data_IF_046881016082
#
_entry.id   IF_046881016082
#
_cell.length_a   1.000
_cell.length_b   1.000
_cell.length_c   1.000
_cell.angle_alpha   90.00
_cell.angle_beta   90.00
_cell.angle_gamma   90.00
#
_symmetry.space_group_name_H-M   'P 1'
#
loop_
_entity.id
_entity.type
_entity.pdbx_description
1 polymer ?
#
# COMPACT_ATOMS: atom_id res chain seq x y z
N UNK A 1 9.86 16.37 17.41
CA UNK A 1 9.05 16.77 15.94
C UNK A 1 7.38 15.91 16.37
N UNK A 2 6.63 16.99 16.69
CA UNK A 2 5.25 16.45 16.87
C UNK A 2 4.65 15.74 15.74
N UNK A 3 3.99 14.27 15.43
CA UNK A 3 4.23 13.89 14.59
C UNK A 3 2.70 14.48 13.79
N UNK A 4 2.13 14.78 13.20
CA UNK A 4 0.89 15.88 13.00
C UNK A 4 -0.09 15.18 11.80
N UNK A 5 0.67 14.09 11.09
CA UNK A 5 0.00 13.59 9.82
C UNK A 5 -0.99 12.20 10.37
N UNK A 6 -2.48 12.00 9.43
CA UNK A 6 -3.34 11.18 9.87
C UNK A 6 -3.05 10.54 8.53
N UNK A 7 -2.77 10.65 6.87
CA UNK A 7 -2.62 9.84 5.69
C UNK A 7 -1.60 10.63 5.13
N UNK A 8 -0.63 9.26 4.44
CA UNK A 8 0.97 9.92 3.75
C UNK A 8 -0.07 9.27 2.48
N UNK A 9 0.55 9.85 1.33
CA UNK A 9 -0.20 9.38 0.37
C UNK A 9 1.09 9.60 -0.87
N UNK A 10 1.71 8.19 -1.06
CA UNK A 10 2.68 8.56 -2.29
C UNK A 10 2.50 7.50 -3.24
N UNK A 11 2.21 8.52 -4.07
CA UNK A 11 2.05 8.60 -5.99
C UNK A 11 2.91 8.94 -6.44
N UNK A 12 3.99 7.82 -6.31
CA UNK A 12 5.39 8.26 -6.98
C UNK A 12 5.39 7.99 -8.37
N UNK A 13 6.68 7.98 -9.06
CA UNK A 13 6.62 7.21 -10.61
C UNK A 13 7.36 6.18 -10.44
N UNK A 14 7.68 5.16 -11.59
CA UNK A 14 8.65 4.02 -11.25
C UNK A 14 9.79 4.47 -10.22
N UNK A 15 10.08 3.12 -9.43
CA UNK A 15 10.97 3.08 -8.54
C UNK A 15 12.71 3.31 -9.02
N UNK A 16 12.78 4.12 -10.02
CA UNK A 16 13.88 4.27 -10.78
C UNK A 16 14.47 5.49 -11.03
N UNK A 17 15.62 5.79 -11.52
CA UNK A 17 15.87 7.31 -11.34
C UNK A 17 15.12 8.19 -10.37
N UNK A 18 14.82 9.24 -10.49
CA UNK A 18 15.09 10.47 -9.76
C UNK A 18 13.72 10.16 -8.65
N UNK A 19 12.83 9.15 -8.76
CA UNK A 19 12.01 9.16 -7.80
C UNK A 19 12.72 7.41 -6.49
N UNK A 20 13.47 6.69 -6.90
CA UNK A 20 14.32 6.01 -6.61
C UNK A 20 14.55 6.34 -4.72
N UNK A 21 14.73 7.76 -4.52
CA UNK A 21 14.28 7.83 -2.54
C UNK A 21 13.19 7.65 -2.58
N UNK A 22 12.05 7.23 -3.25
CA UNK A 22 10.78 7.20 -2.32
C UNK A 22 10.29 6.11 -1.84
N UNK A 23 11.70 4.86 -2.09
CA UNK A 23 11.47 3.20 -1.79
C UNK A 23 12.77 3.14 -0.91
N UNK A 24 13.10 3.89 -0.60
CA UNK A 24 14.30 3.64 0.34
C UNK A 24 13.47 3.69 1.97
N UNK A 25 14.61 2.88 2.83
CA UNK A 25 14.16 2.58 4.31
C UNK A 25 13.90 3.95 4.88
N UNK A 26 14.62 4.53 4.65
CA UNK A 26 14.80 6.07 5.47
C UNK A 26 14.08 6.97 4.89
N UNK A 27 12.94 6.70 3.63
CA UNK A 27 12.02 7.19 3.37
C UNK A 27 11.02 7.29 4.01
N UNK A 28 10.39 5.42 3.99
CA UNK A 28 9.45 4.98 5.14
C UNK A 28 9.73 5.35 6.12
N UNK A 29 10.72 5.38 6.85
CA UNK A 29 11.35 5.70 8.69
C UNK A 29 10.43 7.14 9.01
N UNK A 30 10.71 8.15 7.77
CA UNK A 30 10.49 9.55 7.85
C UNK A 30 8.83 9.49 7.88
N UNK A 31 8.13 8.70 6.53
CA UNK A 31 6.97 8.63 6.97
C UNK A 31 6.43 8.12 8.35
N UNK A 32 6.84 6.91 8.94
CA UNK A 32 6.50 6.31 9.91
C UNK A 32 6.43 7.59 11.15
N UNK A 33 7.65 8.37 11.26
CA UNK A 33 7.66 9.56 12.76
C UNK A 33 6.69 10.59 12.37
N UNK A 34 6.47 10.58 10.66
CA UNK A 34 5.70 12.00 10.40
C UNK A 34 4.46 11.71 10.71
N UNK A 35 4.02 10.70 11.11
CA UNK A 35 2.11 9.72 11.09
C UNK A 35 2.35 9.78 12.53
N UNK A 36 1.00 9.91 12.90
CA UNK A 36 0.27 9.92 14.11
C UNK A 36 0.03 8.45 14.49
N UNK A 37 0.18 8.33 15.54
CA UNK A 37 -0.26 6.92 16.28
C UNK A 37 -1.31 6.06 15.66
N UNK A 38 -2.56 7.01 15.18
CA UNK A 38 -3.48 6.10 14.18
C UNK A 38 -3.31 6.34 13.05
N UNK A 39 -2.13 6.89 12.25
CA UNK A 39 -1.67 7.50 11.23
C UNK A 39 -1.53 6.19 10.14
N UNK A 40 -1.90 6.32 8.85
CA UNK A 40 -2.11 5.35 7.37
C UNK A 40 -0.76 6.11 6.47
N UNK A 41 0.20 5.31 5.90
CA UNK A 41 0.27 5.49 4.97
C UNK A 41 0.05 4.25 3.81
N UNK A 42 -0.47 5.09 2.48
CA UNK A 42 -0.64 4.16 1.34
C UNK A 42 0.61 4.39 0.38
N UNK A 43 1.35 3.38 -0.76
CA UNK A 43 1.57 3.84 -1.63
C UNK A 43 1.83 3.22 -2.88
N UNK A 44 2.05 3.67 -4.04
CA UNK A 44 1.91 2.71 -5.09
C UNK A 44 3.21 1.66 -5.76
N UNK A 45 3.34 0.35 -5.36
CA UNK A 45 4.15 -0.74 -5.87
C UNK A 45 4.46 -0.41 -7.12
N UNK A 46 3.66 -0.83 -7.90
CA UNK A 46 3.93 -1.23 -9.34
C UNK A 46 3.21 -2.69 -9.93
N UNK A 47 3.72 -3.72 -10.89
CA UNK A 47 3.39 -4.21 -11.72
C UNK A 47 4.29 -5.70 -10.49
N UNK A 48 3.20 -6.94 -10.77
CA UNK A 48 4.33 -8.14 -10.24
C UNK A 48 4.51 -8.73 -11.72
N UNK A 49 4.04 -8.51 -12.71
CA UNK A 49 4.26 -9.42 -14.29
C UNK A 49 5.60 -9.22 -14.94
N UNK A 50 6.35 -7.97 -14.54
CA UNK A 50 8.00 -8.09 -15.28
C UNK A 50 8.85 -7.59 -13.68
N UNK A 51 9.59 -8.85 -14.56
CA UNK A 51 10.80 -9.30 -13.22
C UNK A 51 11.37 -7.96 -12.55
N UNK A 52 11.85 -6.73 -13.30
CA UNK A 52 11.96 -5.70 -12.57
C UNK A 52 11.27 -5.41 -12.09
N UNK A 53 9.75 -4.38 -12.01
CA UNK A 53 8.88 -4.46 -11.43
C UNK A 53 8.79 -4.84 -10.09
N UNK A 54 8.88 -6.65 -10.48
CA UNK A 54 8.52 -7.41 -9.49
C UNK A 54 9.12 -7.32 -8.35
N UNK A 55 10.81 -6.92 -8.83
CA UNK A 55 11.78 -7.44 -7.78
C UNK A 55 11.65 -6.12 -6.59
N UNK A 56 11.22 -4.54 -7.86
CA UNK A 56 11.27 -3.58 -7.16
C UNK A 56 10.17 -3.62 -5.84
N UNK A 57 9.05 -4.14 -6.43
CA UNK A 57 7.72 -4.12 -5.49
C UNK A 57 8.09 -5.21 -4.17
N UNK A 58 8.97 -6.23 -4.39
CA UNK A 58 9.46 -7.04 -3.26
C UNK A 58 10.53 -6.30 -2.47
N UNK A 59 11.51 -5.22 -2.73
CA UNK A 59 11.92 -4.63 -2.15
C UNK A 59 11.36 -3.61 -0.99
N UNK A 60 10.24 -2.73 -1.96
CA UNK A 60 9.71 -1.68 -1.47
C UNK A 60 8.58 -2.24 -0.14
N UNK A 61 8.26 -3.38 -0.52
CA UNK A 61 7.55 -4.06 0.77
C UNK A 61 8.46 -4.81 1.60
N UNK A 62 9.41 -5.19 1.60
CA UNK A 62 9.97 -5.60 2.52
C UNK A 62 10.51 -4.62 3.81
N UNK A 63 10.83 -3.31 3.01
CA UNK A 63 11.21 -2.27 3.73
C UNK A 63 10.22 -1.61 4.86
N UNK A 64 8.66 -1.80 4.12
CA UNK A 64 7.50 -0.84 4.88
C UNK A 64 7.16 -2.26 5.92
N UNK A 65 7.39 -3.27 5.82
CA UNK A 65 7.40 -4.51 6.64
C UNK A 65 8.32 -4.52 7.90
N UNK A 66 9.28 -3.93 7.87
CA UNK A 66 10.35 -3.67 8.76
C UNK A 66 10.16 -2.48 9.52
N UNK A 67 9.56 -1.30 9.17
CA UNK A 67 9.19 -0.38 9.26
C UNK A 67 8.05 -0.10 9.84
N UNK A 68 6.83 -0.70 9.87
CA UNK A 68 5.72 -0.68 9.64
C UNK A 68 5.10 -1.62 10.96
N UNK A 69 4.14 -1.72 11.62
CA UNK A 69 3.61 -3.04 12.46
C UNK A 69 2.73 -3.66 11.93
N UNK A 70 1.69 -2.97 11.17
CA UNK A 70 0.96 -3.67 9.80
C UNK A 70 1.20 -3.44 8.80
N UNK A 71 1.61 -3.88 8.08
CA UNK A 71 1.64 -3.94 6.57
C UNK A 71 1.06 -4.82 5.49
N UNK A 72 0.00 -4.46 4.51
CA UNK A 72 -0.63 -4.67 3.54
C UNK A 72 -0.72 -4.62 2.27
N UNK A 73 -1.09 -5.34 1.06
CA UNK A 73 -0.47 -5.26 -0.32
C UNK A 73 -2.54 -4.84 -0.35
N UNK A 74 -2.56 -4.26 -1.46
CA UNK A 74 -3.42 -4.13 -2.46
C UNK A 74 -3.49 -4.53 -3.57
N UNK A 75 -4.77 -4.75 -4.43
CA UNK A 75 -4.59 -4.17 -5.93
C UNK A 75 -5.57 -3.78 -6.54
N UNK A 76 -5.35 -3.18 -7.48
CA UNK A 76 -6.46 -2.21 -8.18
C UNK A 76 -6.07 -2.81 -10.10
N UNK A 77 -6.85 -2.76 -11.10
CA UNK A 77 -6.93 -2.58 -12.36
C UNK A 77 -6.98 -1.23 -12.59
N UNK A 78 -5.75 -0.95 -13.65
CA UNK A 78 -5.49 0.55 -13.80
C UNK A 78 -5.60 0.15 -15.40
N UNK A 79 -6.56 0.64 -16.17
CA UNK A 79 -6.12 0.17 -17.92
C UNK A 79 -5.83 0.53 -18.41
N UNK A 80 -4.82 2.23 -18.22
CA UNK A 80 -4.10 2.95 -18.57
C UNK A 80 -2.68 2.18 -18.76
N UNK A 81 -2.40 1.16 -17.91
CA UNK A 81 -0.94 0.89 -17.57
C UNK A 81 -1.00 -0.71 -18.37
N UNK A 82 0.10 -1.00 -18.71
CA UNK A 82 0.24 -2.00 -20.08
C UNK A 82 0.02 -3.03 -19.26
N UNK A 83 0.21 -3.52 -18.42
CA UNK A 83 -0.04 -4.88 -17.60
C UNK A 83 -1.55 -4.81 -16.64
N UNK A 84 -2.19 -3.50 -16.73
CA UNK A 84 -3.40 -3.94 -16.35
C UNK A 84 -3.95 -3.89 -14.74
N UNK A 85 -3.15 -4.57 -14.11
CA UNK A 85 -3.16 -5.17 -13.18
C UNK A 85 -1.59 -4.38 -12.09
N UNK A 86 -2.30 -3.96 -10.74
CA UNK A 86 -1.38 -2.93 -10.74
C UNK A 86 -1.22 -3.05 -8.59
N UNK A 87 -0.29 -2.61 -8.17
CA UNK A 87 -0.07 -2.83 -6.59
C UNK A 87 -0.26 -1.80 -5.89
N UNK A 88 -0.51 -1.82 -4.77
CA UNK A 88 0.01 -0.61 -4.11
C UNK A 88 -0.10 -1.46 -2.67
N UNK A 89 0.55 -0.27 -1.52
CA UNK A 89 0.98 -0.65 0.30
C UNK A 89 -0.11 -0.15 1.01
N UNK A 90 -0.31 -0.51 2.05
CA UNK A 90 -1.23 0.03 2.96
C UNK A 90 0.00 0.07 3.98
N UNK A 91 0.34 0.71 5.33
CA UNK A 91 1.09 0.36 6.24
C UNK A 91 0.36 1.46 7.32
N UNK A 92 0.54 0.94 8.63
CA UNK A 92 -0.15 1.92 9.73
C UNK A 92 0.57 1.07 10.68
N UNK A 93 0.23 2.40 11.75
CA UNK A 93 0.98 2.21 13.28
C UNK A 93 -0.83 0.89 13.87
N UNK A 94 -1.59 1.24 13.87
CA UNK A 94 -2.90 0.50 15.19
C UNK A 94 -3.80 0.17 13.95
N UNK A 95 -4.37 0.39 12.50
CA UNK A 95 -5.46 -0.12 11.95
C UNK A 95 -5.15 -1.28 10.84
N UNK A 96 -5.76 -2.52 11.25
CA UNK A 96 -5.70 -3.28 9.61
C UNK A 96 -7.16 -2.99 8.97
N UNK A 97 -6.65 -2.81 7.87
CA UNK A 97 -7.15 -2.58 6.89
C UNK A 97 -8.59 -3.01 6.16
N UNK A 98 -8.88 -4.72 6.84
CA UNK A 98 -10.06 -5.55 6.37
C UNK A 98 -10.32 -5.37 8.27
N UNK A 99 -9.86 -5.58 8.97
CA UNK A 99 -9.97 -6.24 10.48
C UNK A 99 -10.89 -5.25 11.31
N UNK A 100 -10.13 -3.87 10.90
CA UNK A 100 -10.73 -2.65 11.29
C UNK A 100 -11.12 -1.96 10.72
N UNK A 101 -12.17 -2.31 9.61
CA UNK A 101 -12.49 -1.70 8.58
C UNK A 101 -14.20 -1.16 8.78
N UNK A 102 -14.92 0.05 9.00
CA UNK A 102 -16.04 0.22 9.37
C UNK A 102 -17.11 0.55 8.02
N UNK A 103 -17.21 -0.32 7.59
CA UNK A 103 -18.32 -0.40 6.46
C UNK A 103 -19.45 0.63 6.65
N UNK A 104 -19.60 0.44 8.11
CA UNK A 104 -21.39 1.36 8.38
C UNK A 104 -20.84 2.46 8.12
N UNK A 105 -19.91 2.77 9.05
CA UNK A 105 -19.12 4.54 8.42
C UNK A 105 -19.19 4.91 7.50
N UNK A 106 -18.83 4.45 6.58
CA UNK A 106 -18.31 4.52 5.22
C UNK A 106 -19.94 4.36 4.67
N UNK A 107 -21.10 3.82 4.65
CA UNK A 107 -22.53 3.57 4.04
C UNK A 107 -23.27 4.98 5.12
N UNK A 108 -22.62 5.37 6.12
CA UNK A 108 -23.36 6.86 6.57
C UNK A 108 -22.97 7.73 6.57
N UNK A 109 -21.95 8.06 5.06
CA UNK A 109 -21.70 9.04 4.42
C UNK A 109 -22.69 9.34 3.39
N UNK A 110 -22.88 8.26 2.92
CA UNK A 110 -24.06 8.63 1.73
C UNK A 110 -23.33 8.81 0.17
N UNK A 111 -21.76 9.26 0.31
CA UNK A 111 -21.76 9.28 -0.72
C UNK A 111 -21.43 8.49 -1.89
N UNK A 112 -21.79 9.18 -3.42
CA UNK A 112 -21.91 8.33 -4.57
C UNK A 112 -20.55 8.25 -4.98
N UNK A 113 -19.52 7.40 -5.77
CA UNK A 113 -18.79 6.97 -5.87
C UNK A 113 -18.56 5.53 -7.60
N UNK A 114 -18.01 5.63 -8.53
CA UNK A 114 -17.87 5.30 -9.85
C UNK A 114 -17.29 3.88 -9.42
N UNK A 115 -16.35 3.64 -8.46
CA UNK A 115 -15.37 2.49 -8.49
C UNK A 115 -15.79 2.06 -6.70
N UNK A 116 -15.43 3.31 -6.02
CA UNK A 116 -15.11 2.61 -4.82
C UNK A 116 -16.42 1.61 -4.10
N UNK A 117 -16.45 0.27 -3.86
CA UNK A 117 -17.38 0.01 -2.62
C UNK A 117 -17.03 -0.62 -1.31
N UNK A 118 -17.15 -0.54 -0.06
CA UNK A 118 -17.28 -2.05 0.76
C UNK A 118 -16.86 -3.17 0.93
N UNK A 119 -17.33 -3.85 -0.57
CA UNK A 119 -17.25 -4.99 -1.04
C UNK A 119 -16.02 -5.30 -1.35
N UNK A 120 -15.63 -3.65 -2.49
CA UNK A 120 -13.96 -4.13 -3.47
C UNK A 120 -13.48 -3.63 -2.22
N UNK A 121 -13.24 -2.78 -1.22
CA UNK A 121 -12.42 -2.64 -0.49
C UNK A 121 -11.77 -3.67 0.26
N UNK A 122 -12.27 -4.59 1.03
CA UNK A 122 -12.04 -6.08 1.31
C UNK A 122 -11.20 -6.73 0.54
N UNK A 123 -11.76 -7.12 -1.06
CA UNK A 123 -11.49 -7.61 -1.99
C UNK A 123 -10.70 -7.57 -2.28
N UNK A 124 -9.91 -6.54 -2.36
CA UNK A 124 -8.69 -5.81 -2.67
C UNK A 124 -7.37 -6.54 -2.03
N UNK A 125 -7.83 -6.54 -1.22
CA UNK A 125 -6.49 -7.49 0.17
C UNK A 125 -6.25 -8.75 -0.06
N UNK A 126 -7.49 -9.51 -0.92
CA UNK A 126 -7.43 -10.93 -1.25
C UNK A 126 -6.44 -11.17 -2.62
N UNK A 127 -5.28 -11.25 -2.26
CA UNK A 127 -3.99 -11.84 -3.22
C UNK A 127 -4.29 -13.04 -4.43
N UNK A 128 -3.92 -13.23 -4.83
CA UNK A 128 -3.80 -14.19 -5.74
C UNK A 128 -2.60 -15.10 -5.45
N UNK A 129 -2.16 -16.76 -5.24
CA UNK A 129 -1.37 -17.70 -4.55
C UNK A 129 -0.10 -16.97 -4.99
N UNK A 130 0.24 -16.59 -6.18
CA UNK A 130 1.90 -16.64 -6.94
C UNK A 130 2.15 -15.47 -5.86
N UNK A 131 1.23 -13.86 -5.55
CA UNK A 131 1.64 -12.62 -5.32
C UNK A 131 1.79 -12.98 -3.94
N UNK A 132 0.92 -13.71 -2.96
CA UNK A 132 1.11 -13.89 -1.37
C UNK A 132 1.93 -14.90 -1.36
N UNK A 133 2.96 -15.70 -2.08
CA UNK A 133 4.04 -16.23 -2.49
C UNK A 133 5.01 -15.11 -2.44
N UNK A 134 4.91 -14.57 -3.41
CA UNK A 134 6.25 -13.45 -3.71
C UNK A 134 6.34 -12.44 -2.51
N UNK A 135 5.46 -12.06 -1.78
CA UNK A 135 5.30 -11.46 -0.93
C UNK A 135 6.41 -11.74 0.69
N UNK A 136 5.59 -13.12 0.61
CA UNK A 136 5.87 -13.98 1.61
C UNK A 136 7.88 -14.70 1.60
N UNK A 137 8.18 -14.69 0.59
CA UNK A 137 9.57 -14.52 0.57
C UNK A 137 10.17 -13.06 0.86
N UNK A 138 9.97 -12.38 0.85
CA UNK A 138 10.77 -11.41 1.25
C UNK A 138 10.44 -10.53 2.86
N UNK A 139 9.20 -11.60 3.58
CA UNK A 139 8.88 -10.93 4.65
C UNK A 139 9.58 -12.05 5.99
N UNK A 140 10.31 -12.97 5.29
CA UNK A 140 10.99 -13.68 6.41
C UNK A 140 12.04 -13.17 6.78
#
# INVERSE_FOLDING_TARGET
MCSSDLLIIVDSNDPFGPSEGYFTREFYGICYNALREDGIMVNQQGSPFYKHDAEAMQRSHKRIVNTFPISRVYQAHIPTYAAGYWLFGFASKKYHPVDDFEARQWQALHLSTNYYTTKLHIGSFYLPAYLEKMLEEVEA
#
